data_IF_424132600909
#
_entry.id   IF_424132600909
#
_cell.length_a   1.000
_cell.length_b   1.000
_cell.length_c   1.000
_cell.angle_alpha   90.00
_cell.angle_beta   90.00
_cell.angle_gamma   90.00
#
_symmetry.space_group_name_H-M   'P 1'
#
loop_
_entity.id
_entity.type
_entity.pdbx_description
1 polymer ?
#
# COMPACT_ATOMS: atom_id res chain seq x y z
N UNK A 1 -13.55 37.08 -5.93
CA UNK A 1 -14.17 36.37 -4.58
C UNK A 1 -13.33 35.14 -3.87
N UNK A 2 -13.58 35.61 -2.77
CA UNK A 2 -12.45 34.42 -1.78
C UNK A 2 -13.22 33.76 -1.47
N UNK A 3 -12.54 32.28 -1.34
CA UNK A 3 -12.69 31.03 -0.42
C UNK A 3 -12.68 31.14 0.57
N UNK A 4 -13.99 30.64 1.25
CA UNK A 4 -13.47 30.41 2.94
C UNK A 4 -12.42 29.28 3.07
N UNK A 5 -11.72 29.36 4.00
CA UNK A 5 -10.82 28.39 4.33
C UNK A 5 -11.66 26.89 4.58
N UNK A 6 -12.54 26.66 4.91
CA UNK A 6 -13.54 25.72 5.11
C UNK A 6 -13.13 25.14 3.99
N UNK A 7 -13.51 25.94 2.62
CA UNK A 7 -13.53 25.25 1.44
C UNK A 7 -11.85 24.84 1.07
N UNK A 8 -11.24 25.78 0.91
CA UNK A 8 -9.66 25.10 0.33
C UNK A 8 -9.39 24.29 1.00
N UNK A 9 -9.45 24.16 2.64
CA UNK A 9 -9.44 22.82 3.61
C UNK A 9 -9.82 21.61 3.01
N UNK A 10 -11.31 21.05 2.33
CA UNK A 10 -11.70 20.36 2.04
C UNK A 10 -11.39 19.95 0.76
N UNK A 11 -10.69 21.08 -0.14
CA UNK A 11 -10.18 20.57 -1.45
C UNK A 11 -8.90 20.04 -1.37
N UNK A 12 -8.37 20.66 -0.26
CA UNK A 12 -6.73 19.74 -0.19
C UNK A 12 -6.88 18.30 0.04
N UNK A 13 -8.13 18.39 1.50
CA UNK A 13 -8.32 16.97 1.61
C UNK A 13 -8.82 16.12 0.99
N UNK A 14 -9.63 16.25 -0.24
CA UNK A 14 -9.91 15.31 -1.02
C UNK A 14 -8.50 15.18 -1.98
N UNK A 15 -7.97 16.45 -2.42
CA UNK A 15 -6.44 15.96 -3.15
C UNK A 15 -5.48 14.86 -2.57
N UNK A 16 -5.71 15.07 -1.47
CA UNK A 16 -4.41 14.11 -0.78
C UNK A 16 -5.00 12.72 -0.44
N UNK A 17 -6.34 12.41 -0.33
CA UNK A 17 -6.91 11.33 -0.08
C UNK A 17 -7.22 10.74 -1.87
N UNK A 18 -7.62 11.37 -2.65
CA UNK A 18 -7.01 11.11 -4.07
C UNK A 18 -5.77 10.52 -4.54
N UNK A 19 -4.61 11.37 -4.30
CA UNK A 19 -3.56 10.54 -4.09
C UNK A 19 -3.31 9.19 -3.50
N UNK A 20 -3.48 8.93 -1.86
CA UNK A 20 -3.76 8.11 -1.53
C UNK A 20 -4.69 7.29 -2.08
N UNK A 21 -5.50 6.78 -2.44
CA UNK A 21 -6.36 6.35 -3.39
C UNK A 21 -5.33 6.09 -4.46
N UNK A 22 -4.68 6.65 -5.20
CA UNK A 22 -4.20 6.07 -6.02
C UNK A 22 -3.27 5.22 -5.75
N UNK A 23 -2.20 5.96 -5.03
CA UNK A 23 -0.87 5.01 -4.80
C UNK A 23 -1.51 3.39 -4.42
N UNK A 24 -2.52 3.46 -3.57
CA UNK A 24 -3.34 2.32 -2.97
C UNK A 24 -3.77 1.33 -4.14
N UNK A 25 -4.14 2.04 -5.20
CA UNK A 25 -4.50 1.40 -6.04
C UNK A 25 -2.93 0.80 -6.59
N UNK A 26 -2.09 1.33 -7.17
CA UNK A 26 -1.15 0.48 -7.91
C UNK A 26 -0.48 0.06 -7.25
N UNK A 27 -0.48 0.11 -5.48
CA UNK A 27 0.56 -1.15 -4.49
C UNK A 27 -0.63 -2.65 -4.74
N UNK A 28 -1.97 -2.16 -4.83
CA UNK A 28 -3.08 -3.74 -4.31
C UNK A 28 -2.42 -4.22 -6.21
N UNK A 29 -2.27 -3.35 -7.16
CA UNK A 29 -2.32 -4.41 -8.45
C UNK A 29 -0.75 -4.80 -8.47
N UNK A 30 -0.07 -4.55 -7.96
CA UNK A 30 1.52 -5.00 -7.71
C UNK A 30 1.79 -6.00 -7.02
N UNK A 31 0.42 -5.77 -6.04
CA UNK A 31 0.94 -7.02 -5.27
C UNK A 31 0.21 -8.27 -5.55
N UNK A 32 -0.51 -8.14 -6.24
CA UNK A 32 -1.99 -9.00 -7.31
C UNK A 32 -1.19 -9.85 -8.15
N UNK A 33 -0.03 -8.77 -8.51
CA UNK A 33 0.73 -9.41 -9.87
C UNK A 33 1.88 -10.66 -8.93
N UNK A 34 2.44 -10.43 -8.50
CA UNK A 34 3.61 -10.80 -7.04
C UNK A 34 2.54 -11.97 -6.78
N UNK A 35 1.26 -11.90 -6.61
CA UNK A 35 0.53 -13.46 -5.83
C UNK A 35 0.34 -13.98 -7.14
N UNK A 36 0.22 -13.69 -8.44
CA UNK A 36 -0.02 -14.73 -9.84
C UNK A 36 1.44 -14.68 -9.57
N UNK A 37 2.35 -14.32 -9.91
CA UNK A 37 3.73 -14.95 -10.24
C UNK A 37 3.69 -15.85 -9.60
N UNK A 38 3.62 -15.68 -8.38
CA UNK A 38 4.23 -17.11 -7.25
C UNK A 38 3.49 -18.06 -7.58
N UNK A 39 2.36 -18.17 -7.50
CA UNK A 39 1.48 -18.91 -7.65
C UNK A 39 1.51 -19.98 -9.33
N UNK A 40 1.87 -18.92 -10.45
CA UNK A 40 2.70 -19.74 -11.58
C UNK A 40 3.96 -20.30 -11.68
N UNK A 41 4.94 -19.65 -10.37
CA UNK A 41 6.43 -20.32 -10.29
C UNK A 41 5.87 -21.82 -9.59
N UNK A 42 5.05 -22.07 -8.89
CA UNK A 42 4.72 -23.31 -7.73
C UNK A 42 4.30 -23.88 -8.69
N UNK A 43 3.25 -23.40 -10.04
CA UNK A 43 2.85 -24.69 -10.77
C UNK A 43 3.91 -25.16 -11.77
N UNK A 44 4.78 -24.21 -12.40
CA UNK A 44 6.08 -24.51 -12.55
C UNK A 44 6.65 -25.35 -12.21
N UNK A 45 7.03 -25.75 -10.72
CA UNK A 45 7.79 -26.66 -10.37
C UNK A 45 7.83 -28.13 -10.98
N UNK A 46 8.72 -28.75 -10.82
CA UNK A 46 8.70 -30.47 -11.30
C UNK A 46 9.52 -31.05 -10.33
N UNK A 47 9.18 -31.46 -9.30
CA UNK A 47 10.12 -32.11 -8.36
C UNK A 47 10.92 -33.54 -8.43
N UNK A 48 10.09 -33.93 -9.49
CA UNK A 48 10.61 -35.26 -10.13
C UNK A 48 12.09 -34.74 -11.36
N UNK A 49 11.77 -33.79 -12.00
CA UNK A 49 12.89 -33.48 -12.41
C UNK A 49 13.87 -32.17 -12.10
N UNK A 50 13.73 -31.81 -10.48
CA UNK A 50 14.94 -31.24 -9.96
C UNK A 50 14.28 -30.03 -9.73
N UNK A 51 13.51 -29.14 -10.15
CA UNK A 51 12.44 -28.25 -11.31
C UNK A 51 12.10 -27.33 -10.02
N UNK A 52 12.87 -26.43 -9.45
CA UNK A 52 12.33 -26.03 -8.25
C UNK A 52 12.62 -24.28 -8.27
N UNK A 53 11.49 -23.24 -8.06
CA UNK A 53 11.72 -21.40 -7.31
C UNK A 53 11.87 -21.01 -6.52
N UNK A 54 12.26 -22.18 -5.54
CA UNK A 54 12.03 -21.31 -4.11
C UNK A 54 12.27 -19.98 -3.74
N UNK A 55 13.79 -19.65 -4.50
CA UNK A 55 14.42 -18.09 -4.28
C UNK A 55 13.76 -16.86 -5.00
N UNK A 56 12.78 -17.46 -6.25
CA UNK A 56 12.02 -16.51 -6.74
C UNK A 56 10.56 -16.59 -6.12
N UNK A 57 10.18 -17.53 -5.60
CA UNK A 57 8.86 -17.54 -4.86
C UNK A 57 8.97 -16.70 -3.72
N UNK A 58 10.41 -17.27 -3.00
CA UNK A 58 10.45 -15.98 -1.41
C UNK A 58 10.82 -14.76 -1.53
N UNK A 59 11.74 -14.30 -2.80
CA UNK A 59 11.59 -12.48 -2.96
C UNK A 59 9.86 -12.34 -3.72
N UNK A 60 9.21 -12.98 -3.89
CA UNK A 60 7.76 -12.57 -4.65
C UNK A 60 7.05 -12.35 -3.52
N UNK A 61 7.44 -13.44 -2.17
CA UNK A 61 6.03 -12.96 -1.18
C UNK A 61 7.02 -12.19 -0.36
N UNK A 62 8.15 -12.19 -0.17
CA UNK A 62 8.75 -10.63 1.05
C UNK A 62 7.94 -9.66 -0.02
N UNK A 63 8.16 -9.31 -1.41
CA UNK A 63 7.40 -7.81 -2.14
C UNK A 63 6.02 -7.91 -1.70
N UNK A 64 5.07 -8.76 -1.88
CA UNK A 64 3.48 -9.27 -1.18
C UNK A 64 3.56 -8.60 -0.16
N UNK A 65 4.28 -8.99 1.18
CA UNK A 65 4.32 -8.31 2.11
C UNK A 65 4.92 -6.98 2.59
N UNK A 66 5.87 -6.62 1.72
CA UNK A 66 5.87 -4.81 1.63
C UNK A 66 5.26 -4.09 0.90
N UNK A 67 4.45 -5.28 0.01
CA UNK A 67 3.50 -3.87 -0.39
C UNK A 67 1.92 -3.98 0.41
N UNK A 68 1.31 -4.86 1.10
CA UNK A 68 0.59 -5.18 2.28
C UNK A 68 0.89 -3.88 3.20
N UNK A 69 2.41 -4.15 3.56
CA UNK A 69 2.19 -2.72 4.39
C UNK A 69 2.21 -0.93 4.36
N UNK A 70 2.54 -1.60 2.55
CA UNK A 70 2.64 0.24 1.88
C UNK A 70 0.89 0.10 1.95
N UNK A 71 0.15 -0.44 1.65
CA UNK A 71 -1.18 -0.58 1.15
C UNK A 71 -1.82 -0.12 2.47
N UNK A 72 -1.37 -0.80 3.69
CA UNK A 72 -1.95 -0.22 4.75
C UNK A 72 -2.16 1.39 5.34
N UNK A 73 -0.64 1.42 5.37
CA UNK A 73 -0.14 2.99 5.44
C UNK A 73 -1.01 3.46 4.56
N UNK A 74 -1.34 3.62 3.76
CA UNK A 74 -2.14 4.38 3.02
C UNK A 74 -4.07 4.28 3.40
N UNK A 75 -4.15 3.30 3.28
CA UNK A 75 -5.34 3.12 4.17
C UNK A 75 -5.72 4.19 5.42
N UNK A 76 -4.64 3.67 6.31
CA UNK A 76 -4.56 4.56 7.40
C UNK A 76 -4.50 6.07 7.46
N UNK A 77 -3.72 6.35 6.39
CA UNK A 77 -3.76 7.51 6.33
C UNK A 77 -4.71 8.59 5.49
N UNK A 78 -5.76 7.82 4.65
CA UNK A 78 -6.72 8.35 4.31
C UNK A 78 -7.92 8.90 5.49
N UNK A 79 -7.92 7.44 6.17
CA UNK A 79 -8.66 7.45 7.07
C UNK A 79 -8.59 8.84 8.25
N UNK A 80 -7.15 9.22 8.44
CA UNK A 80 -6.55 10.27 9.33
C UNK A 80 -7.13 11.30 8.40
N UNK A 81 -7.18 11.65 7.04
CA UNK A 81 -7.37 12.58 6.73
C UNK A 81 -8.62 13.15 6.74
N UNK A 82 -9.48 12.01 6.30
CA UNK A 82 -11.10 12.07 6.55
C UNK A 82 -11.27 12.24 8.29
N UNK A 83 -10.91 12.00 9.22
CA UNK A 83 -11.41 12.10 9.96
C UNK A 83 -10.65 13.54 10.54
N UNK A 84 -10.05 14.03 10.20
CA UNK A 84 -9.51 15.45 9.72
C UNK A 84 -7.91 15.89 10.69
N UNK A 85 -7.19 14.98 11.12
CA UNK A 85 -5.84 14.75 11.31
C UNK A 85 -4.91 15.39 10.00
N UNK A 86 -3.98 15.82 10.59
CA UNK A 86 -3.10 16.57 9.37
C UNK A 86 -1.76 15.66 8.91
N UNK A 87 -1.67 15.28 7.83
CA UNK A 87 -1.07 14.20 7.12
C UNK A 87 0.10 14.47 7.47
N UNK A 88 0.66 15.20 8.50
CA UNK A 88 2.59 15.75 9.15
C UNK A 88 2.20 15.30 10.36
N UNK A 89 1.03 14.96 10.92
CA UNK A 89 1.27 14.44 12.60
C UNK A 89 1.27 12.81 12.91
N UNK A 90 1.86 13.17 12.26
CA UNK A 90 2.36 11.58 12.22
C UNK A 90 3.39 11.70 13.23
N UNK A 91 3.72 11.22 13.64
CA UNK A 91 4.25 10.71 13.95
C UNK A 91 4.57 10.14 14.99
N UNK A 92 4.22 10.74 14.78
CA UNK A 92 5.07 10.48 15.80
C UNK A 92 4.90 9.66 16.44
N UNK A 93 4.64 9.74 17.15
CA UNK A 93 4.93 8.85 17.18
C UNK A 93 4.63 8.18 17.50
N UNK A 94 4.68 8.56 17.42
CA UNK A 94 4.72 7.72 17.64
C UNK A 94 4.56 6.67 18.12
N UNK A 95 4.68 7.12 18.54
CA UNK A 95 5.28 6.43 18.35
C UNK A 95 4.79 5.94 18.70
N UNK A 96 4.31 5.40 19.24
CA UNK A 96 4.67 4.81 19.25
C UNK A 96 4.23 4.45 20.11
N UNK A 97 4.31 4.53 20.58
CA UNK A 97 4.69 3.86 20.80
C UNK A 97 4.42 2.80 21.48
N UNK A 98 4.59 2.66 21.75
CA UNK A 98 3.64 1.94 21.93
C UNK A 98 3.86 1.31 22.50
#
# INVERSE_FOLDING_TARGET
MTQSPEIAASASQSEAIARCEAELAAFTQERDESVKLCRELLAAEDPAAGVFHAAEIFRLQQNKLRLEVEMEFRRKKINRIRLGFEENDAPSAGGLVF
#
